data_IF_086083356610
#
_entry.id   IF_086083356610
#
_cell.length_a   1.000
_cell.length_b   1.000
_cell.length_c   1.000
_cell.angle_alpha   90.00
_cell.angle_beta   90.00
_cell.angle_gamma   90.00
#
_symmetry.space_group_name_H-M   'P 1'
#
loop_
_entity.id
_entity.type
_entity.pdbx_description
1 polymer ?
#
# COMPACT_ATOMS: atom_id res chain seq x y z
N UNK A 1 24.12 -21.30 10.98
CA UNK A 1 24.20 -19.95 10.33
C UNK A 1 23.38 -18.56 10.48
N UNK A 2 22.18 -18.87 11.32
CA UNK A 2 21.33 -17.73 10.95
C UNK A 2 22.06 -16.86 11.88
N UNK A 3 23.04 -17.22 12.85
CA UNK A 3 23.41 -16.10 13.34
C UNK A 3 24.17 -14.95 13.06
N UNK A 4 25.30 -15.46 11.70
CA UNK A 4 26.08 -14.38 11.12
C UNK A 4 25.09 -13.59 10.07
N UNK A 5 24.09 -14.30 9.52
CA UNK A 5 23.22 -13.95 8.45
C UNK A 5 22.38 -12.45 9.56
N UNK A 6 21.82 -12.88 10.44
CA UNK A 6 21.70 -11.72 11.49
C UNK A 6 22.02 -10.25 11.85
N UNK A 7 23.59 -10.86 12.24
CA UNK A 7 24.67 -10.12 13.03
C UNK A 7 25.10 -8.80 11.45
N UNK A 8 25.18 -9.62 10.38
CA UNK A 8 25.64 -9.05 9.24
C UNK A 8 24.58 -7.79 8.38
N UNK A 9 23.19 -8.65 8.74
CA UNK A 9 22.42 -7.46 8.38
C UNK A 9 22.04 -6.20 9.14
N UNK A 10 22.28 -6.49 10.64
CA UNK A 10 21.87 -5.52 11.90
C UNK A 10 22.67 -4.30 11.52
N UNK A 11 24.41 -5.06 11.06
CA UNK A 11 25.33 -3.71 10.83
C UNK A 11 25.63 -3.26 9.76
N UNK A 12 24.90 -3.92 8.57
CA UNK A 12 24.75 -3.19 7.06
C UNK A 12 23.69 -2.12 7.83
N UNK A 13 22.23 -2.17 8.33
CA UNK A 13 21.07 -1.40 8.58
C UNK A 13 21.76 -0.31 9.52
N UNK A 14 22.79 -0.56 10.46
CA UNK A 14 23.36 0.69 11.54
C UNK A 14 24.46 1.58 10.02
N UNK A 15 25.01 0.74 9.36
CA UNK A 15 25.82 1.27 8.29
C UNK A 15 25.14 2.40 7.62
N UNK A 16 23.92 1.66 6.91
CA UNK A 16 23.05 2.85 6.08
C UNK A 16 22.11 3.61 6.58
N UNK A 17 21.93 3.46 7.51
CA UNK A 17 21.31 4.62 8.84
C UNK A 17 22.32 5.53 9.19
N UNK A 18 23.38 4.99 9.58
CA UNK A 18 24.39 6.47 9.61
C UNK A 18 24.90 7.49 8.59
N UNK A 19 25.33 6.45 7.02
CA UNK A 19 25.37 7.10 5.85
C UNK A 19 24.34 8.19 5.63
N UNK A 20 23.02 7.45 5.79
CA UNK A 20 21.63 8.48 5.24
C UNK A 20 21.53 10.02 6.98
N UNK A 21 21.91 9.37 8.00
CA UNK A 21 21.78 10.32 9.22
C UNK A 21 20.66 11.20 8.93
N UNK A 22 20.98 12.55 8.88
CA UNK A 22 19.83 13.44 8.92
C UNK A 22 18.65 13.47 7.51
N UNK A 23 19.30 12.64 6.60
CA UNK A 23 18.37 12.71 5.90
C UNK A 23 17.30 12.05 5.41
N UNK A 24 17.39 11.19 6.43
CA UNK A 24 16.33 9.68 6.84
C UNK A 24 14.42 10.58 6.37
N UNK A 25 14.42 11.44 7.21
CA UNK A 25 13.02 11.88 7.08
C UNK A 25 12.73 13.14 6.07
N UNK A 26 14.02 13.42 5.50
CA UNK A 26 13.72 13.96 4.13
C UNK A 26 13.58 13.11 2.94
N UNK A 27 13.63 12.14 3.05
CA UNK A 27 13.79 10.77 1.87
C UNK A 27 12.31 10.03 2.56
N UNK A 28 11.64 9.89 3.28
CA UNK A 28 10.15 9.34 3.55
C UNK A 28 9.53 10.78 3.31
N UNK A 29 9.81 12.00 3.68
CA UNK A 29 8.60 12.81 3.03
C UNK A 29 8.81 13.16 1.93
N UNK A 30 9.90 13.02 1.06
CA UNK A 30 10.00 12.99 -0.42
C UNK A 30 9.22 11.89 -1.38
N UNK A 31 9.44 10.04 -0.87
CA UNK A 31 8.11 9.37 -0.92
C UNK A 31 7.34 9.76 -1.20
N UNK A 32 6.45 10.20 0.22
CA UNK A 32 5.24 10.40 0.09
C UNK A 32 4.82 11.01 -0.47
N UNK A 33 5.12 12.49 -1.04
CA UNK A 33 5.23 13.04 -2.08
C UNK A 33 4.74 12.48 -3.34
N UNK A 34 6.21 11.93 -3.93
CA UNK A 34 6.30 10.83 -4.96
C UNK A 34 4.81 10.30 -5.42
N UNK A 35 4.78 9.38 -4.04
CA UNK A 35 3.69 8.18 -4.04
C UNK A 35 1.92 8.67 -4.38
N UNK A 36 2.00 10.09 -3.51
CA UNK A 36 0.75 10.81 -3.62
C UNK A 36 0.53 11.37 -5.46
N UNK A 37 1.88 12.27 -6.13
CA UNK A 37 2.08 11.86 -7.31
C UNK A 37 1.86 11.53 -8.31
N UNK A 38 2.32 10.02 -7.86
CA UNK A 38 2.14 8.64 -9.11
C UNK A 38 0.98 8.15 -8.87
N UNK A 39 0.24 8.46 -7.55
CA UNK A 39 -1.08 8.36 -7.65
C UNK A 39 -2.05 9.10 -8.62
N UNK A 40 -2.28 10.42 -8.38
CA UNK A 40 -2.67 11.44 -9.13
C UNK A 40 -2.32 11.08 -10.67
N UNK A 41 -1.51 10.96 -10.94
CA UNK A 41 -0.99 10.97 -12.72
C UNK A 41 -1.17 9.81 -12.90
N UNK A 42 -1.38 8.42 -12.63
CA UNK A 42 -1.79 7.21 -12.98
C UNK A 42 -2.43 6.66 -12.93
N UNK A 43 -3.12 6.76 -11.48
CA UNK A 43 -4.27 5.87 -10.68
C UNK A 43 -5.29 6.74 -10.38
N UNK A 44 -5.54 7.78 -10.36
CA UNK A 44 -6.80 8.32 -10.47
C UNK A 44 -7.49 8.42 -11.77
N UNK A 45 -9.09 7.60 -11.89
CA UNK A 45 -9.80 6.94 -12.55
C UNK A 45 -10.52 8.34 -13.01
N UNK A 46 -9.68 9.07 -14.54
CA UNK A 46 -10.33 10.28 -15.62
C UNK A 46 -12.52 10.36 -15.23
N UNK A 47 -12.90 10.30 -14.26
CA UNK A 47 -14.30 10.44 -13.94
C UNK A 47 -14.78 11.33 -12.74
N UNK A 48 -15.30 12.47 -13.79
CA UNK A 48 -16.49 13.29 -12.82
C UNK A 48 -16.96 12.99 -11.63
N UNK A 49 -16.75 13.65 -10.47
CA UNK A 49 -17.50 14.17 -9.52
C UNK A 49 -16.78 15.13 -8.81
N UNK A 50 -16.95 16.59 -8.71
CA UNK A 50 -16.70 17.57 -7.73
C UNK A 50 -17.14 17.57 -6.63
N UNK A 51 -15.65 16.91 -5.86
CA UNK A 51 -15.76 16.86 -4.15
C UNK A 51 -15.27 18.47 -3.92
N UNK A 52 -16.02 19.73 -3.36
CA UNK A 52 -15.82 20.81 -2.88
C UNK A 52 -14.71 21.27 -1.99
N UNK A 53 -14.59 19.94 -1.01
CA UNK A 53 -13.09 19.97 0.01
C UNK A 53 -12.42 18.91 0.44
N UNK A 54 -11.31 19.00 0.27
CA UNK A 54 -10.14 18.06 0.16
C UNK A 54 -10.34 17.60 1.96
N UNK A 55 -11.14 17.99 2.68
CA UNK A 55 -11.06 17.61 4.05
C UNK A 55 -11.87 17.11 4.84
N UNK A 56 -13.05 16.99 3.94
CA UNK A 56 -14.17 16.19 4.68
C UNK A 56 -14.25 15.10 3.21
N UNK A 57 -13.09 14.87 2.46
CA UNK A 57 -12.80 13.36 1.75
C UNK A 57 -11.68 12.82 2.21
N UNK A 58 -10.72 13.24 3.14
CA UNK A 58 -10.04 12.46 4.03
C UNK A 58 -10.34 12.51 5.76
N UNK A 59 -11.28 13.10 5.66
CA UNK A 59 -12.18 12.62 7.02
C UNK A 59 -12.70 11.36 6.71
N UNK A 60 -13.83 11.23 5.44
CA UNK A 60 -14.41 9.79 4.86
C UNK A 60 -13.64 8.52 4.64
N UNK A 61 -12.23 8.79 4.48
CA UNK A 61 -11.08 7.97 3.58
C UNK A 61 -10.43 7.55 5.00
N UNK A 62 -10.14 8.18 6.35
CA UNK A 62 -9.78 7.73 7.44
C UNK A 62 -10.64 7.07 7.97
N UNK A 63 -12.43 7.42 7.93
CA UNK A 63 -12.98 6.39 8.56
C UNK A 63 -13.62 4.97 8.38
N UNK A 64 -12.48 4.50 6.91
CA UNK A 64 -13.29 3.59 6.54
C UNK A 64 -14.43 3.30 5.75
N UNK A 65 -15.21 4.27 5.52
CA UNK A 65 -16.54 4.22 5.13
C UNK A 65 -17.00 3.75 4.01
N UNK A 66 -15.93 4.07 2.96
CA UNK A 66 -15.70 3.73 1.38
C UNK A 66 -14.92 3.16 0.89
N UNK A 67 -14.76 2.01 0.51
CA UNK A 67 -14.29 1.43 -0.26
C UNK A 67 -12.55 2.27 -1.26
N UNK A 68 -11.63 2.33 -0.25
CA UNK A 68 -11.01 3.24 -0.36
C UNK A 68 -9.38 2.19 -0.02
N UNK A 69 -9.23 1.63 0.85
CA UNK A 69 -8.23 0.80 1.55
C UNK A 69 -7.67 -0.42 0.71
N UNK A 70 -8.40 -0.61 -0.73
CA UNK A 70 -7.06 -1.01 -1.76
C UNK A 70 -6.56 -0.04 -2.54
N UNK A 71 -6.72 0.97 -2.80
CA UNK A 71 -6.41 1.96 -3.55
C UNK A 71 -5.55 2.82 -2.64
N UNK A 72 -5.43 2.92 -1.40
CA UNK A 72 -4.54 3.61 -0.50
C UNK A 72 -3.60 2.61 0.17
N UNK A 73 -3.63 1.09 -0.44
CA UNK A 73 -2.50 -0.12 -0.18
C UNK A 73 -1.56 0.32 -1.47
N UNK A 74 -1.79 0.43 -2.37
CA UNK A 74 -1.56 0.66 -3.70
C UNK A 74 -0.30 1.79 -3.74
N UNK A 75 -1.35 2.70 -2.85
CA UNK A 75 -0.15 4.15 -3.43
C UNK A 75 1.06 3.63 -2.16
N UNK A 76 0.82 3.52 -0.91
CA UNK A 76 1.52 2.73 -0.27
C UNK A 76 2.27 2.17 0.22
N UNK A 77 2.03 0.97 -0.86
CA UNK A 77 3.15 0.15 -1.67
C UNK A 77 3.99 0.62 -2.53
N UNK A 78 3.74 1.70 -3.52
CA UNK A 78 4.64 2.68 -4.30
C UNK A 78 6.09 3.31 -3.50
N UNK A 79 5.13 4.43 -2.40
CA UNK A 79 6.30 4.61 -1.20
C UNK A 79 7.08 4.09 -0.74
N UNK A 80 6.90 3.12 0.08
CA UNK A 80 7.67 2.32 0.14
C UNK A 80 8.31 1.36 -0.40
N UNK A 81 7.80 1.15 -1.67
CA UNK A 81 8.96 0.65 -2.60
C UNK A 81 9.97 1.53 -3.42
N UNK A 82 9.53 3.11 -3.13
CA UNK A 82 11.10 4.14 -3.72
C UNK A 82 11.32 4.01 -2.07
N UNK A 83 11.29 4.35 -1.22
CA UNK A 83 11.93 4.36 -0.19
C UNK A 83 12.91 3.41 -0.44
N UNK A 84 12.67 1.72 -0.24
CA UNK A 84 13.77 0.88 -0.44
C UNK A 84 14.71 1.00 -1.56
N UNK A 85 13.96 1.45 -2.42
CA UNK A 85 15.37 1.53 -4.08
C UNK A 85 16.13 2.61 -3.24
N UNK A 86 15.76 3.64 -2.51
CA UNK A 86 16.71 4.84 -2.09
C UNK A 86 17.40 4.08 -1.09
N UNK A 87 16.87 3.76 -0.42
CA UNK A 87 17.77 3.08 1.05
C UNK A 87 18.82 2.19 0.17
N UNK A 88 18.32 0.91 -0.79
CA UNK A 88 19.16 -0.23 -1.53
C UNK A 88 20.72 0.36 -2.22
N UNK A 89 20.15 1.90 -3.01
CA UNK A 89 21.58 2.44 -3.49
C UNK A 89 22.27 2.94 -2.26
N UNK A 90 22.05 3.51 -1.35
CA UNK A 90 22.76 3.96 -0.57
C UNK A 90 23.93 2.64 0.06
N UNK A 91 22.34 1.75 0.55
CA UNK A 91 23.67 0.80 1.23
C UNK A 91 24.19 -0.20 -0.07
N UNK A 92 24.28 0.19 -0.87
CA UNK A 92 25.68 -0.86 -2.24
C UNK A 92 26.61 0.14 -2.07
N UNK A 93 26.96 1.52 -1.40
CA UNK A 93 27.80 2.48 -1.40
C UNK A 93 28.20 2.54 0.05
N UNK A 94 27.43 2.19 0.97
CA UNK A 94 27.70 2.32 2.52
C UNK A 94 28.02 1.14 3.06
N UNK A 95 27.64 -0.08 2.67
CA UNK A 95 28.10 -1.33 3.03
C UNK A 95 29.07 -1.83 2.42
N UNK A 96 28.29 -2.57 1.38
CA UNK A 96 29.66 -3.36 0.40
C UNK A 96 28.21 -3.37 -0.77
N UNK A 97 28.51 -3.76 -2.00
CA UNK A 97 27.63 -3.59 -3.21
C UNK A 97 26.95 -4.59 -3.35
N UNK A 98 27.74 -6.27 -3.71
CA UNK A 98 26.97 -7.29 -3.64
C UNK A 98 25.90 -7.53 -2.57
N UNK A 99 26.06 -7.10 -1.06
CA UNK A 99 25.11 -7.40 0.37
C UNK A 99 24.33 -6.64 0.01
N UNK A 100 24.63 -5.07 -0.45
CA UNK A 100 23.53 -3.98 -0.65
C UNK A 100 21.78 -4.59 -1.99
N UNK A 101 22.99 -4.71 -2.62
CA UNK A 101 21.99 -5.20 -3.90
C UNK A 101 20.72 -6.30 -3.61
N UNK A 102 21.81 -7.69 -3.18
CA UNK A 102 21.24 -8.63 -2.54
C UNK A 102 19.82 -8.31 -1.21
N UNK A 103 20.36 -7.50 -0.48
CA UNK A 103 19.41 -6.90 0.81
C UNK A 103 18.30 -5.98 0.41
N UNK A 104 18.53 -5.45 -0.95
CA UNK A 104 17.64 -4.47 -1.48
C UNK A 104 16.41 -5.39 -2.35
N UNK A 105 17.21 -6.24 -3.03
CA UNK A 105 16.18 -7.22 -3.65
C UNK A 105 15.41 -8.40 -2.42
N UNK A 106 16.07 -8.70 -1.52
CA UNK A 106 15.00 -9.27 -0.74
C UNK A 106 14.01 -8.31 -0.12
N UNK A 107 14.15 -7.02 0.48
CA UNK A 107 13.35 -6.53 1.18
C UNK A 107 12.58 -6.04 0.36
N UNK A 108 12.26 -5.68 -1.10
CA UNK A 108 11.70 -5.49 -2.10
C UNK A 108 10.48 -7.07 -2.31
N UNK A 109 10.75 -8.47 -2.42
CA UNK A 109 10.23 -9.13 -2.12
C UNK A 109 9.09 -9.51 -1.25
N UNK A 110 10.29 -9.43 -0.16
CA UNK A 110 9.05 -9.34 1.33
C UNK A 110 8.23 -7.85 1.39
N UNK A 111 8.24 -6.80 0.94
CA UNK A 111 7.50 -5.52 0.56
C UNK A 111 6.22 -6.29 -0.56
N UNK A 112 6.64 -6.95 -1.21
CA UNK A 112 5.69 -7.51 -2.55
C UNK A 112 4.94 -8.10 -1.73
N UNK A 113 5.45 -9.47 -0.80
CA UNK A 113 4.96 -10.43 -0.23
C UNK A 113 3.46 -9.50 0.61
N UNK A 114 4.13 -8.84 1.68
CA UNK A 114 3.26 -8.22 2.48
C UNK A 114 2.18 -7.37 1.72
N UNK A 115 2.36 -6.72 1.01
CA UNK A 115 1.32 -5.58 0.62
C UNK A 115 0.07 -6.95 -0.52
N UNK A 116 0.62 -7.72 -0.96
CA UNK A 116 -0.32 -8.62 -1.51
C UNK A 116 -1.01 -9.41 -0.61
N UNK A 117 -0.79 -9.93 0.35
CA UNK A 117 -1.15 -10.23 1.49
C UNK A 117 -2.58 -9.37 2.05
N UNK A 118 -2.28 -8.46 2.65
CA UNK A 118 -2.89 -7.45 2.60
C UNK A 118 -3.94 -7.10 1.67
N UNK A 119 -3.48 -6.88 0.64
CA UNK A 119 -4.72 -6.34 -0.52
C UNK A 119 -5.72 -7.49 -0.57
N UNK A 120 -5.30 -9.00 -0.22
CA UNK A 120 -5.94 -10.21 -0.41
C UNK A 120 -7.39 -10.38 0.62
N UNK A 121 -6.44 -10.08 1.93
CA UNK A 121 -7.90 -9.59 3.09
C UNK A 121 -8.30 -8.58 2.63
N UNK A 122 -8.56 -7.39 2.14
CA UNK A 122 -9.43 -6.51 1.67
C UNK A 122 -10.62 -6.97 0.87
N UNK A 123 -9.79 -7.84 -0.13
CA UNK A 123 -10.40 -8.23 -1.15
C UNK A 123 -11.95 -9.65 -0.75
N UNK A 124 -10.89 -10.18 0.01
CA UNK A 124 -12.00 -11.25 1.03
C UNK A 124 -13.50 -10.31 1.34
N UNK A 125 -13.20 -9.13 2.02
CA UNK A 125 -13.61 -8.33 2.88
C UNK A 125 -15.17 -7.55 1.88
N UNK A 126 -14.67 -7.06 0.84
CA UNK A 126 -15.29 -6.12 0.03
C UNK A 126 -16.08 -7.78 -1.15
N UNK A 127 -15.73 -8.70 -1.65
CA UNK A 127 -16.15 -9.56 -1.56
C UNK A 127 -17.90 -10.31 -1.11
N UNK A 128 -17.45 -10.36 0.12
CA UNK A 128 -18.47 -11.10 1.03
C UNK A 128 -19.47 -9.88 1.26
N UNK A 129 -19.01 -8.48 1.35
CA UNK A 129 -20.17 -7.59 1.31
C UNK A 129 -20.67 -7.49 -0.27
N UNK A 130 -20.56 -7.46 -0.82
CA UNK A 130 -21.24 -7.83 -2.47
C UNK A 130 -22.12 -9.10 -2.69
N UNK A 131 -22.05 -9.97 -1.91
CA UNK A 131 -22.61 -10.99 -1.85
C UNK A 131 -23.55 -11.07 -1.13
N UNK A 132 -23.70 -10.13 -0.02
CA UNK A 132 -24.85 -9.58 0.76
C UNK A 132 -25.76 -9.31 0.12
N UNK A 133 -25.25 -7.77 -0.22
CA UNK A 133 -26.20 -6.80 -0.98
C UNK A 133 -26.32 -7.21 -2.31
N UNK A 134 -26.10 -8.84 -2.85
CA UNK A 134 -27.11 -9.35 -4.32
C UNK A 134 -27.95 -9.98 -3.52
N UNK A 135 -27.79 -10.73 -2.52
CA UNK A 135 -28.64 -11.71 -1.78
C UNK A 135 -29.96 -11.00 -1.39
N UNK A 136 -30.13 -9.64 -0.91
CA UNK A 136 -30.76 -8.68 -0.18
C UNK A 136 -31.92 -8.27 -1.70
N UNK A 137 -31.00 -7.74 -2.34
CA UNK A 137 -32.01 -7.59 -3.44
C UNK A 137 -32.67 -8.92 -4.55
N UNK A 138 -31.91 -9.87 -4.42
CA UNK A 138 -32.81 -10.72 -4.91
C UNK A 138 -33.89 -11.29 -4.27
N UNK A 139 -33.53 -11.45 -2.48
CA UNK A 139 -34.53 -11.88 -2.31
C UNK A 139 -35.78 -10.68 -1.89
N UNK A 140 -35.91 -9.64 -2.19
CA UNK A 140 -36.93 -8.25 -2.45
C UNK A 140 -37.55 -8.08 -3.92
N UNK A 141 -36.98 -9.07 -5.05
CA UNK A 141 -37.25 -9.36 -5.87
C UNK A 141 -38.40 -10.55 -5.94
N UNK A 142 -37.94 -11.10 -5.03
CA UNK A 142 -39.17 -12.48 -4.94
C UNK A 142 -40.29 -12.68 -4.11
N UNK A 143 -40.07 -11.42 -3.42
CA UNK A 143 -41.42 -10.76 -2.11
C UNK A 143 -42.25 -10.03 -3.27
N UNK A 144 -41.96 -9.32 -4.25
CA UNK A 144 -42.60 -8.30 -4.89
C UNK A 144 -42.95 -9.23 -6.27
N UNK A 145 -42.89 -10.83 -6.64
CA UNK A 145 -43.21 -11.62 -7.54
C UNK A 145 -44.30 -12.21 -6.59
N UNK A 146 -44.58 -12.83 -5.59
CA UNK A 146 -45.26 -13.38 -4.73
C UNK A 146 -46.61 -12.50 -4.60
N UNK A 147 -46.78 -10.90 -4.75
CA UNK A 147 -47.72 -10.15 -4.17
C UNK A 147 -48.74 -9.87 -5.34
N UNK A 148 -48.47 -10.04 -6.87
CA UNK A 148 -49.11 -10.34 -7.89
C UNK A 148 -49.58 -10.97 -8.73
N UNK A 149 -49.87 -12.40 -7.63
CA UNK A 149 -50.54 -13.75 -7.93
C UNK A 149 -51.66 -14.12 -6.98
N UNK A 150 -52.13 -13.13 -6.01
CA UNK A 150 -53.36 -12.99 -5.09
C UNK A 150 -54.25 -12.28 -5.77
#
# INVERSE_FOLDING_TARGET
MEGFLRLGFFSMAEKVTKALGGSLPYIITAAVIAGIWVYFLFLVPRKTKRYDSFLDYLSDVLNFRVMVTSALAKILYIAFALVLVVIGIVAMFAANFLIGLIGTIILEIILRAMFELVMVFFSIQENIILLREEKEEQEDYRYDDDDYDD
#
